data_IF_738143260360
#
_entry.id   IF_738143260360
#
_cell.length_a   1.000
_cell.length_b   1.000
_cell.length_c   1.000
_cell.angle_alpha   90.00
_cell.angle_beta   90.00
_cell.angle_gamma   90.00
#
_symmetry.space_group_name_H-M   'P 1'
#
loop_
_entity.id
_entity.type
_entity.pdbx_description
1 polymer ?
#
# COMPACT_ATOMS: atom_id res chain seq x y z
N UNK A 1 -36.93 -53.72 0.58
CA UNK A 1 -37.88 -53.55 2.25
C UNK A 1 -36.41 -53.13 2.76
N UNK A 2 -37.03 -52.51 3.81
CA UNK A 2 -36.49 -51.80 4.54
C UNK A 2 -35.36 -51.23 4.92
N UNK A 3 -35.01 -50.37 5.94
CA UNK A 3 -35.29 -49.17 6.34
C UNK A 3 -34.41 -48.06 6.84
N UNK A 4 -34.92 -47.11 7.08
CA UNK A 4 -34.91 -45.60 7.77
C UNK A 4 -34.21 -45.74 8.92
N UNK A 5 -32.88 -44.90 9.24
CA UNK A 5 -33.02 -44.62 10.53
C UNK A 5 -32.57 -42.90 10.28
N UNK A 6 -33.25 -41.80 10.48
CA UNK A 6 -32.80 -40.13 11.28
C UNK A 6 -32.75 -40.84 12.51
N UNK A 7 -31.27 -39.44 12.82
CA UNK A 7 -30.70 -39.40 14.14
C UNK A 7 -31.06 -37.74 14.40
N UNK A 8 -31.51 -37.16 14.53
CA UNK A 8 -31.84 -35.74 14.66
C UNK A 8 -30.86 -35.50 15.93
N UNK A 9 -29.95 -34.61 16.19
CA UNK A 9 -29.11 -34.12 17.27
C UNK A 9 -29.62 -32.71 17.11
N UNK A 10 -30.31 -32.13 18.07
CA UNK A 10 -30.71 -31.41 18.72
C UNK A 10 -29.58 -30.33 19.52
N UNK A 11 -29.34 -28.54 19.36
CA UNK A 11 -28.91 -28.19 20.45
C UNK A 11 -27.48 -27.83 20.45
N UNK A 12 -26.86 -26.30 20.26
CA UNK A 12 -27.15 -25.63 21.66
C UNK A 12 -27.26 -24.18 20.91
N UNK A 13 -28.33 -23.06 21.66
CA UNK A 13 -27.37 -21.68 20.89
C UNK A 13 -27.21 -21.35 22.39
N UNK A 14 -26.02 -20.49 22.36
CA UNK A 14 -25.66 -19.31 23.26
C UNK A 14 -24.13 -19.05 23.28
N UNK A 15 -23.61 -18.21 22.80
CA UNK A 15 -23.44 -16.80 23.72
C UNK A 15 -23.34 -15.84 23.41
N UNK A 16 -24.04 -14.50 23.18
CA UNK A 16 -23.59 -12.97 23.36
C UNK A 16 -22.48 -12.96 22.88
N UNK A 17 -22.34 -11.61 21.90
CA UNK A 17 -21.30 -10.80 22.33
C UNK A 17 -20.89 -9.41 22.96
N UNK A 18 -20.47 -9.61 23.67
CA UNK A 18 -19.88 -8.14 24.58
C UNK A 18 -19.59 -6.91 23.52
N UNK A 19 -20.54 -6.24 23.44
CA UNK A 19 -20.22 -4.90 22.95
C UNK A 19 -19.91 -3.70 23.76
N UNK A 20 -18.43 -3.56 24.21
CA UNK A 20 -17.91 -2.16 24.72
C UNK A 20 -17.87 -1.22 24.28
N UNK A 21 -19.16 -0.30 24.94
CA UNK A 21 -19.20 1.24 24.77
C UNK A 21 -18.01 1.52 25.03
N UNK A 22 -17.57 2.37 23.84
CA UNK A 22 -16.64 3.42 23.79
C UNK A 22 -17.20 5.12 24.66
N UNK A 23 -16.95 5.33 25.50
CA UNK A 23 -17.05 6.64 25.88
C UNK A 23 -16.62 7.91 25.10
N UNK A 24 -17.17 8.90 25.11
CA UNK A 24 -17.04 10.10 23.76
C UNK A 24 -16.11 11.16 24.67
N UNK A 25 -14.95 10.62 24.18
CA UNK A 25 -13.98 12.47 24.60
C UNK A 25 -14.35 13.61 24.71
N UNK A 26 -14.53 14.03 25.91
CA UNK A 26 -14.68 15.28 26.69
C UNK A 26 -13.73 16.80 25.77
N UNK A 27 -14.24 17.58 25.04
CA UNK A 27 -13.70 18.53 24.61
C UNK A 27 -13.07 19.91 25.47
N UNK A 28 -11.76 20.41 25.24
CA UNK A 28 -11.63 21.02 26.10
C UNK A 28 -11.92 22.58 26.21
N UNK A 29 -12.08 23.29 27.22
CA UNK A 29 -12.41 24.75 27.67
C UNK A 29 -12.39 25.79 26.69
N UNK A 30 -13.30 26.37 26.16
CA UNK A 30 -12.49 28.11 25.52
C UNK A 30 -12.13 28.81 26.55
N UNK A 31 -10.70 29.29 26.21
CA UNK A 31 -10.28 30.48 27.04
C UNK A 31 -11.21 31.95 26.80
N UNK A 32 -11.52 32.70 27.65
CA UNK A 32 -11.98 34.07 27.25
C UNK A 32 -10.92 34.79 27.26
N UNK A 33 -10.75 35.63 26.60
CA UNK A 33 -9.78 36.72 26.25
C UNK A 33 -10.44 38.26 26.53
N UNK A 34 -10.63 38.73 27.56
CA UNK A 34 -10.63 40.09 28.00
C UNK A 34 -9.82 41.02 26.99
N UNK A 35 -10.88 42.22 26.49
CA UNK A 35 -10.19 42.90 25.75
C UNK A 35 -9.57 44.08 26.59
N UNK A 36 -8.22 44.98 25.69
CA UNK A 36 -7.53 45.98 26.74
C UNK A 36 -7.32 47.09 25.09
N UNK A 37 -8.36 48.11 24.97
CA UNK A 37 -7.98 49.27 24.70
C UNK A 37 -6.70 50.03 24.84
N UNK A 38 -5.96 50.88 23.97
CA UNK A 38 -5.40 51.92 23.90
C UNK A 38 -4.07 52.55 22.31
N UNK A 39 -4.81 53.47 21.88
CA UNK A 39 -4.49 53.86 20.78
C UNK A 39 -2.79 54.01 20.97
N UNK A 40 -2.29 53.93 19.70
CA UNK A 40 -1.11 54.73 19.43
C UNK A 40 -0.74 54.59 17.56
N UNK A 41 -0.34 55.95 17.16
CA UNK A 41 -0.35 55.76 15.78
C UNK A 41 0.95 56.28 15.85
N UNK A 42 1.55 55.10 15.12
CA UNK A 42 3.02 55.78 14.70
C UNK A 42 3.27 54.67 12.89
N UNK A 43 3.94 55.25 12.01
CA UNK A 43 4.57 54.65 10.83
C UNK A 43 4.49 53.01 10.90
N UNK A 44 3.52 52.57 10.05
CA UNK A 44 3.35 51.75 9.12
C UNK A 44 4.99 51.51 7.94
N UNK A 45 5.98 51.16 8.37
CA UNK A 45 7.11 49.52 7.46
C UNK A 45 6.91 48.44 7.03
N UNK A 46 5.87 48.45 5.74
CA UNK A 46 6.12 47.27 5.64
C UNK A 46 6.87 46.35 4.86
N UNK A 47 6.83 45.41 6.14
CA UNK A 47 7.86 44.51 5.93
C UNK A 47 7.22 43.04 5.25
N UNK A 48 7.28 43.13 4.25
CA UNK A 48 6.97 41.73 4.01
C UNK A 48 8.27 40.37 4.59
N UNK A 49 7.95 40.36 5.67
CA UNK A 49 8.45 38.86 5.79
C UNK A 49 7.35 37.64 5.57
N UNK A 50 7.66 37.18 4.42
CA UNK A 50 7.09 35.98 4.17
C UNK A 50 7.55 34.69 5.61
N UNK A 51 6.51 34.80 6.73
CA UNK A 51 6.77 34.31 7.89
C UNK A 51 6.27 32.65 7.28
N UNK A 52 7.26 31.75 6.85
CA UNK A 52 7.06 30.44 6.94
C UNK A 52 6.46 30.31 8.56
N UNK A 53 5.42 29.38 7.86
CA UNK A 53 4.47 29.19 9.42
C UNK A 53 5.35 27.84 9.75
N UNK A 54 5.71 27.97 11.14
CA UNK A 54 6.68 27.33 11.80
C UNK A 54 5.57 25.68 12.19
N UNK A 55 5.89 24.65 10.73
CA UNK A 55 5.44 23.81 11.23
C UNK A 55 5.96 22.94 11.99
N UNK A 56 5.37 23.04 13.43
CA UNK A 56 5.53 21.85 14.68
C UNK A 56 5.55 20.53 14.19
N UNK A 57 5.40 20.36 12.76
CA UNK A 57 4.95 19.13 12.00
C UNK A 57 6.26 18.57 10.86
N UNK A 58 7.08 17.64 10.67
CA UNK A 58 7.12 17.02 9.43
C UNK A 58 6.76 16.96 8.57
N UNK A 59 6.53 17.34 7.19
CA UNK A 59 5.86 17.75 6.17
C UNK A 59 6.71 16.18 5.24
N UNK A 60 5.93 15.39 4.97
CA UNK A 60 6.13 14.12 4.32
C UNK A 60 6.28 13.86 2.75
N UNK A 61 5.95 15.23 2.34
CA UNK A 61 5.25 15.61 0.78
C UNK A 61 6.85 15.55 -0.19
N UNK A 62 8.06 15.46 0.61
CA UNK A 62 9.99 15.50 0.37
C UNK A 62 10.39 14.26 0.39
N UNK A 63 10.57 12.84 0.04
CA UNK A 63 11.26 12.21 1.07
C UNK A 63 13.02 12.62 1.51
N UNK A 64 13.17 12.76 2.67
CA UNK A 64 14.30 13.00 3.42
C UNK A 64 15.14 11.77 2.52
N UNK A 65 16.71 12.04 2.14
CA UNK A 65 17.75 11.12 1.58
C UNK A 65 17.65 9.93 2.51
N UNK A 66 17.30 8.97 2.34
CA UNK A 66 18.01 7.71 3.61
C UNK A 66 16.50 7.48 4.06
N UNK A 67 14.90 8.15 4.09
CA UNK A 67 13.74 7.19 4.46
C UNK A 67 13.49 6.52 3.47
N UNK A 68 13.82 4.84 3.84
CA UNK A 68 12.92 4.34 3.08
C UNK A 68 11.22 3.47 2.82
N UNK A 69 10.57 3.40 2.28
CA UNK A 69 9.23 3.20 2.63
C UNK A 69 8.94 1.67 3.25
N UNK A 70 8.55 1.42 3.93
CA UNK A 70 7.86 0.44 4.89
C UNK A 70 6.60 -0.05 4.87
N UNK A 71 6.63 -1.76 4.19
CA UNK A 71 5.16 -1.89 3.93
C UNK A 71 5.27 -3.53 4.67
N UNK A 72 4.43 -3.64 5.83
CA UNK A 72 4.25 -5.37 6.41
C UNK A 72 2.98 -5.73 5.81
N UNK A 73 2.72 -7.06 5.31
CA UNK A 73 1.51 -7.45 4.79
C UNK A 73 1.50 -8.93 5.28
N UNK A 74 0.64 -9.90 5.11
CA UNK A 74 0.51 -11.22 5.97
C UNK A 74 0.58 -12.18 4.69
N UNK A 75 1.23 -13.23 4.83
CA UNK A 75 1.43 -14.46 4.01
C UNK A 75 0.80 -16.08 4.89
N UNK A 76 0.84 -16.81 4.01
CA UNK A 76 0.58 -17.87 4.16
C UNK A 76 1.12 -18.89 4.16
N UNK A 77 2.73 -18.53 3.87
CA UNK A 77 4.10 -19.42 4.09
C UNK A 77 5.30 -18.28 4.00
N UNK A 78 5.90 -18.55 5.07
CA UNK A 78 7.04 -17.63 4.69
C UNK A 78 7.98 -18.38 4.00
N UNK A 79 8.11 -19.63 3.73
CA UNK A 79 9.37 -20.56 2.90
C UNK A 79 8.35 -20.31 1.30
N UNK A 80 7.30 -20.40 1.27
CA UNK A 80 7.24 -19.85 -0.08
C UNK A 80 7.48 -18.33 -0.48
N UNK A 81 7.29 -17.38 0.29
CA UNK A 81 7.22 -16.05 0.38
C UNK A 81 9.02 -15.95 0.27
N UNK A 82 9.82 -16.40 0.69
CA UNK A 82 11.28 -16.65 0.62
C UNK A 82 11.35 -17.04 -0.69
N UNK A 83 11.04 -18.18 -1.11
CA UNK A 83 11.44 -18.22 -2.75
C UNK A 83 10.88 -17.18 -3.68
N UNK A 84 9.61 -16.92 -3.26
CA UNK A 84 9.32 -15.64 -4.35
C UNK A 84 9.83 -14.23 -4.45
N UNK A 85 9.83 -13.93 -3.08
CA UNK A 85 10.66 -12.35 -2.88
C UNK A 85 12.15 -12.62 -2.82
N UNK A 86 12.81 -13.23 -2.65
CA UNK A 86 14.23 -13.69 -2.19
C UNK A 86 14.89 -14.32 -3.78
N UNK A 87 14.04 -15.22 -4.84
CA UNK A 87 14.89 -15.90 -5.79
C UNK A 87 13.86 -14.82 -6.96
N UNK A 88 12.83 -15.23 -6.66
CA UNK A 88 11.85 -14.65 -8.48
C UNK A 88 12.45 -12.84 -8.03
N UNK A 89 11.72 -12.10 -7.13
CA UNK A 89 11.75 -10.97 -7.38
C UNK A 89 13.80 -10.19 -7.12
N UNK A 90 14.38 -11.35 -6.42
CA UNK A 90 15.83 -10.75 -5.98
C UNK A 90 15.70 -10.01 -5.10
N UNK A 91 14.94 -9.82 -3.85
CA UNK A 91 14.83 -9.28 -2.56
C UNK A 91 16.18 -9.57 -1.76
N UNK A 92 16.82 -8.55 -1.23
CA UNK A 92 17.81 -9.00 -0.42
C UNK A 92 16.87 -9.16 1.47
N UNK A 93 17.32 -10.40 1.65
CA UNK A 93 16.66 -10.80 2.63
C UNK A 93 17.47 -10.12 3.86
N UNK A 94 16.78 -9.77 4.86
CA UNK A 94 16.74 -8.91 6.60
C UNK A 94 16.45 -9.57 7.34
N UNK A 95 16.14 -9.22 8.34
CA UNK A 95 15.42 -10.01 9.98
C UNK A 95 14.72 -10.66 9.51
N UNK A 96 14.39 -11.84 10.42
CA UNK A 96 13.66 -12.76 10.43
C UNK A 96 13.12 -13.50 11.96
N UNK A 97 12.19 -13.89 12.07
CA UNK A 97 11.76 -14.48 13.27
C UNK A 97 11.14 -16.18 12.75
N UNK A 98 10.42 -16.66 13.23
CA UNK A 98 9.25 -17.84 13.10
C UNK A 98 8.01 -17.65 12.65
N UNK A 99 7.99 -16.48 12.58
CA UNK A 99 6.73 -15.21 12.20
C UNK A 99 7.06 -14.55 11.49
N UNK A 100 8.32 -13.80 11.49
CA UNK A 100 8.16 -13.15 10.14
C UNK A 100 9.40 -12.77 9.51
N UNK A 101 9.78 -12.21 8.10
CA UNK A 101 11.08 -11.90 7.48
C UNK A 101 10.53 -10.45 6.59
N UNK A 102 11.90 -9.72 6.84
CA UNK A 102 12.49 -8.72 5.94
C UNK A 102 13.11 -8.94 4.73
N UNK A 103 12.73 -7.93 4.25
CA UNK A 103 13.46 -7.90 2.56
C UNK A 103 13.88 -6.40 2.38
N UNK A 104 14.55 -6.04 1.48
CA UNK A 104 14.73 -4.94 0.85
C UNK A 104 14.56 -5.34 -0.53
N UNK A 105 13.01 -4.46 -1.04
CA UNK A 105 12.99 -4.27 -2.85
C UNK A 105 13.47 -2.92 -2.85
N UNK A 106 14.25 -3.19 -3.59
CA UNK A 106 15.28 -1.62 -4.00
C UNK A 106 15.28 -0.69 -3.13
N UNK A 107 16.15 -1.41 -2.12
CA UNK A 107 15.88 -0.03 -1.07
C UNK A 107 14.85 0.44 0.11
N UNK A 108 13.98 -0.34 -0.53
CA UNK A 108 12.64 -0.23 0.67
C UNK A 108 12.35 -1.32 1.58
N UNK A 109 11.91 -1.16 2.45
CA UNK A 109 11.60 -2.15 3.49
C UNK A 109 10.07 -2.81 3.53
N UNK A 110 10.21 -4.34 2.86
CA UNK A 110 8.97 -5.03 2.76
C UNK A 110 9.41 -5.98 4.06
N UNK A 111 7.73 -6.35 4.59
CA UNK A 111 7.76 -7.65 5.55
C UNK A 111 6.81 -8.29 5.76
N UNK A 112 6.85 -9.65 5.45
CA UNK A 112 6.12 -10.90 5.32
C UNK A 112 6.13 -11.41 6.60
N UNK A 113 4.32 -11.68 7.14
CA UNK A 113 4.36 -11.87 8.06
C UNK A 113 3.26 -13.07 8.20
N UNK A 114 3.91 -14.64 8.76
CA UNK A 114 3.11 -15.27 8.73
C UNK A 114 1.66 -15.42 9.19
N UNK A 115 0.06 -15.43 8.97
CA UNK A 115 -0.84 -15.36 9.55
C UNK A 115 -1.73 -16.55 9.66
N UNK A 116 -1.07 -17.72 9.41
CA UNK A 116 -1.81 -18.81 8.86
C UNK A 116 -1.83 -19.76 7.80
N UNK A 117 -1.87 -20.80 7.32
CA UNK A 117 -1.55 -21.42 6.18
C UNK A 117 -2.55 -21.21 5.34
N UNK A 118 -3.98 -21.06 6.26
CA UNK A 118 -5.21 -20.91 5.22
C UNK A 118 -5.01 -19.25 4.57
N UNK A 119 -4.25 -18.30 4.61
CA UNK A 119 -4.53 -17.30 4.76
C UNK A 119 -4.37 -17.00 3.04
N UNK A 120 -5.65 -16.37 2.60
CA UNK A 120 -5.43 -15.93 0.95
C UNK A 120 -5.80 -14.49 0.69
N UNK A 121 -4.88 -13.07 0.09
CA UNK A 121 -5.53 -11.98 0.15
C UNK A 121 -6.95 -11.97 -0.88
N UNK A 122 -7.73 -11.23 -0.17
CA UNK A 122 -8.93 -11.26 -0.71
C UNK A 122 -8.76 -9.83 -2.58
N UNK A 123 -9.67 -10.30 -3.46
CA UNK A 123 -9.47 -9.16 -4.72
C UNK A 123 -10.47 -8.46 -4.79
N UNK A 124 -9.78 -7.33 -4.70
CA UNK A 124 -11.13 -6.02 -5.20
C UNK A 124 -10.42 -5.35 -6.46
N UNK A 125 -11.44 -5.02 -7.78
CA UNK A 125 -11.14 -4.82 -9.07
C UNK A 125 -11.53 -3.69 -9.02
N UNK A 126 -11.10 -2.44 -9.93
CA UNK A 126 -11.17 -0.99 -10.61
C UNK A 126 -11.01 -1.16 -11.99
N UNK A 127 -11.90 -1.18 -12.70
CA UNK A 127 -11.45 -0.67 -14.46
C UNK A 127 -10.59 1.01 -14.60
N UNK A 128 -9.35 0.17 -15.21
CA UNK A 128 -8.66 1.88 -15.22
C UNK A 128 -7.81 1.45 -16.55
N UNK A 129 -8.02 2.27 -17.83
CA UNK A 129 -7.58 1.95 -18.87
C UNK A 129 -7.54 0.68 -19.98
N UNK A 130 -8.92 0.07 -19.36
CA UNK A 130 -9.19 -1.08 -20.10
C UNK A 130 -8.51 -2.25 -19.56
N UNK A 131 -8.39 -2.37 -18.27
CA UNK A 131 -7.74 -3.60 -17.55
C UNK A 131 -8.66 -3.19 -16.03
N UNK A 132 -9.09 -4.53 -15.80
CA UNK A 132 -9.35 -4.86 -14.38
C UNK A 132 -8.05 -5.23 -13.62
N UNK A 133 -7.92 -3.88 -12.62
CA UNK A 133 -6.75 -3.59 -11.83
C UNK A 133 -6.95 -4.20 -10.41
N UNK A 134 -6.51 -5.10 -10.06
CA UNK A 134 -6.33 -5.43 -8.52
C UNK A 134 -6.06 -5.00 -7.27
N UNK A 135 -7.06 -4.47 -6.37
CA UNK A 135 -6.72 -3.64 -5.46
C UNK A 135 -7.09 -4.93 -4.08
N UNK A 136 -6.15 -4.41 -3.00
CA UNK A 136 -4.71 -3.86 -3.07
C UNK A 136 -3.99 -4.11 -3.92
N UNK A 137 -2.77 -3.55 -3.86
CA UNK A 137 -1.62 -4.06 -4.55
C UNK A 137 -0.45 -3.18 -4.10
N UNK A 138 0.52 -3.48 -4.42
CA UNK A 138 2.10 -2.88 -3.90
C UNK A 138 3.43 -3.36 -5.05
N UNK A 139 3.92 -2.61 -5.36
CA UNK A 139 5.10 -2.59 -5.93
C UNK A 139 6.06 -1.00 -6.47
N UNK A 140 6.68 -1.28 -7.46
CA UNK A 140 7.56 -0.16 -7.40
C UNK A 140 7.84 0.43 -8.72
N UNK A 141 7.60 2.03 -9.11
CA UNK A 141 8.08 2.50 -10.41
C UNK A 141 9.78 2.34 -10.76
N UNK A 142 9.89 1.52 -11.77
CA UNK A 142 11.04 1.05 -12.77
C UNK A 142 11.68 2.04 -13.34
N UNK A 143 13.01 1.65 -13.94
CA UNK A 143 13.20 1.94 -15.16
C UNK A 143 12.62 1.34 -16.62
N UNK A 144 12.70 1.68 -17.35
CA UNK A 144 12.18 0.94 -18.66
C UNK A 144 12.93 -0.30 -18.81
N UNK A 145 14.35 -0.54 -19.01
CA UNK A 145 15.31 -1.78 -18.84
C UNK A 145 14.98 -2.39 -17.46
N UNK A 146 14.84 -2.13 -16.19
CA UNK A 146 14.13 -3.38 -15.20
C UNK A 146 12.93 -3.50 -15.12
N UNK A 147 12.11 -2.93 -15.87
CA UNK A 147 11.25 -3.25 -15.96
C UNK A 147 10.96 -4.59 -16.98
N UNK A 148 11.35 -4.73 -17.86
CA UNK A 148 11.61 -5.67 -18.98
C UNK A 148 12.59 -7.12 -18.62
N UNK A 149 13.72 -6.50 -17.49
CA UNK A 149 14.52 -7.80 -17.02
C UNK A 149 13.62 -8.31 -16.18
N UNK A 150 12.71 -7.73 -15.35
CA UNK A 150 11.50 -7.98 -14.26
C UNK A 150 10.80 -9.42 -14.61
N UNK A 151 10.05 -8.38 -16.21
CA UNK A 151 8.95 -9.76 -16.37
C UNK A 151 9.58 -10.56 -17.24
N UNK A 152 11.15 -10.57 -17.80
CA UNK A 152 11.47 -11.84 -18.20
C UNK A 152 11.46 -12.90 -16.94
N UNK A 153 11.91 -12.21 -15.87
CA UNK A 153 11.94 -12.79 -14.60
C UNK A 153 11.04 -13.54 -14.14
N UNK A 154 10.29 -12.80 -14.08
CA UNK A 154 8.89 -13.73 -13.46
C UNK A 154 8.23 -14.51 -14.54
N UNK A 155 8.19 -14.13 -15.64
CA UNK A 155 7.73 -15.82 -16.60
C UNK A 155 8.34 -16.47 -16.65
N UNK A 156 9.88 -16.41 -16.59
CA UNK A 156 10.86 -17.72 -16.32
C UNK A 156 10.88 -18.83 -15.21
N UNK A 157 10.15 -17.36 -14.15
CA UNK A 157 9.75 -18.42 -12.89
C UNK A 157 8.71 -19.04 -12.81
N UNK A 158 7.67 -18.83 -14.48
CA UNK A 158 6.38 -19.56 -14.28
C UNK A 158 5.51 -19.05 -13.39
N UNK A 159 5.57 -17.78 -12.63
CA UNK A 159 4.33 -16.72 -12.47
C UNK A 159 3.60 -16.50 -13.53
N UNK A 160 2.14 -16.49 -13.38
CA UNK A 160 1.11 -15.94 -14.11
C UNK A 160 0.99 -14.38 -14.19
N UNK A 161 0.90 -13.61 -15.01
CA UNK A 161 0.13 -12.57 -14.50
C UNK A 161 -0.75 -12.49 -14.42
N UNK A 162 -1.52 -11.74 -13.97
CA UNK A 162 -2.73 -10.94 -14.15
C UNK A 162 -3.22 -10.05 -15.18
N UNK A 163 -2.48 -9.01 -14.72
CA UNK A 163 -2.31 -8.12 -16.19
C UNK A 163 -0.83 -8.44 -16.87
N UNK A 164 -1.00 -8.86 -18.30
CA UNK A 164 0.43 -8.65 -19.03
C UNK A 164 1.37 -7.61 -19.38
N UNK A 165 2.48 -7.95 -19.26
CA UNK A 165 3.21 -6.23 -19.27
C UNK A 165 2.76 -6.34 -20.72
N UNK A 166 2.18 -4.49 -20.54
CA UNK A 166 2.17 -3.51 -21.94
C UNK A 166 2.04 -2.30 -21.65
N UNK A 167 2.29 -1.22 -22.09
CA UNK A 167 2.37 0.26 -22.55
C UNK A 167 0.58 0.35 -22.14
N UNK A 168 0.36 1.50 -21.38
CA UNK A 168 -0.80 2.18 -20.95
C UNK A 168 -0.96 3.69 -20.66
N UNK A 169 -2.11 4.45 -21.19
CA UNK A 169 -1.78 5.56 -21.23
C UNK A 169 -1.25 5.87 -22.36
N UNK A 170 -0.98 5.48 -23.55
CA UNK A 170 -0.43 5.33 -24.85
C UNK A 170 -0.56 6.94 -25.24
N UNK A 171 0.45 7.95 -25.00
CA UNK A 171 0.42 9.34 -25.56
C UNK A 171 -0.12 10.32 -24.71
N UNK A 172 -0.15 9.51 -23.74
CA UNK A 172 -0.72 10.75 -22.14
C UNK A 172 0.52 10.54 -21.84
N UNK A 173 0.15 11.78 -20.45
CA UNK A 173 1.58 12.56 -19.39
C UNK A 173 1.58 11.37 -18.55
N UNK A 174 0.62 10.31 -18.24
CA UNK A 174 1.07 8.96 -17.66
C UNK A 174 1.23 7.75 -18.24
N UNK A 175 1.68 7.82 -19.32
CA UNK A 175 2.09 6.66 -20.34
C UNK A 175 3.38 5.73 -19.49
N UNK A 176 2.93 4.51 -19.46
CA UNK A 176 4.10 3.48 -18.53
C UNK A 176 3.55 2.44 -18.65
N UNK A 177 4.73 1.79 -18.54
CA UNK A 177 4.59 0.22 -19.17
C UNK A 177 4.22 -0.27 -17.37
N UNK A 178 2.87 -1.60 -17.86
CA UNK A 178 2.63 -2.23 -16.32
C UNK A 178 2.16 -3.22 -16.47
N UNK A 179 2.77 -3.90 -15.41
CA UNK A 179 2.26 -5.60 -14.99
C UNK A 179 1.67 -5.85 -14.21
N UNK A 180 0.86 -6.89 -14.09
CA UNK A 180 0.44 -7.25 -12.34
C UNK A 180 0.60 -8.58 -12.07
N UNK A 181 1.04 -9.46 -11.10
CA UNK A 181 0.42 -10.62 -11.00
C UNK A 181 0.75 -10.69 -9.55
N UNK A 182 0.46 -12.29 -8.78
CA UNK A 182 0.47 -12.68 -7.61
C UNK A 182 1.74 -13.34 -6.68
N UNK A 183 1.64 -13.15 -5.52
CA UNK A 183 2.75 -13.48 -4.37
C UNK A 183 1.99 -14.89 -4.54
N UNK A 184 2.59 -15.98 -3.53
CA UNK A 184 2.02 -17.27 -3.14
C UNK A 184 0.83 -17.23 -2.16
N UNK A 185 0.74 -15.58 -1.64
CA UNK A 185 -0.34 -15.81 -0.81
C UNK A 185 -1.58 -15.15 -1.22
N UNK A 186 -1.62 -14.70 -2.26
CA UNK A 186 -2.39 -14.13 -3.40
C UNK A 186 -2.80 -12.34 -3.34
N UNK A 187 -1.44 -12.10 -2.56
CA UNK A 187 -0.88 -10.74 -2.70
C UNK A 187 -0.67 -10.28 -3.95
N UNK A 188 -1.12 -8.64 -4.36
CA UNK A 188 -1.13 -8.35 -5.83
C UNK A 188 0.30 -7.52 -5.80
N UNK A 189 0.83 -7.80 -7.19
CA UNK A 189 2.06 -6.67 -7.00
C UNK A 189 1.59 -6.14 -8.28
N UNK A 190 2.01 -4.91 -8.43
CA UNK A 190 2.02 -4.12 -9.95
C UNK A 190 4.25 -3.37 -9.71
N UNK A 191 4.63 -3.55 -10.80
CA UNK A 191 5.65 -3.20 -11.51
C UNK A 191 5.28 -1.98 -12.38
N UNK A 192 5.62 -0.98 -12.48
CA UNK A 192 5.61 -0.11 -13.75
C UNK A 192 6.66 0.96 -14.00
N UNK A 193 6.64 1.38 -15.42
CA UNK A 193 7.74 1.84 -15.76
C UNK A 193 7.37 3.25 -16.33
N UNK A 194 7.20 4.53 -16.05
CA UNK A 194 6.64 5.68 -16.81
C UNK A 194 7.73 6.23 -17.77
N UNK A 195 7.23 5.64 -19.38
CA UNK A 195 8.08 6.32 -20.36
C UNK A 195 8.85 7.98 -20.11
N UNK A 196 8.03 8.27 -18.95
CA UNK A 196 9.20 9.89 -18.55
C UNK A 196 8.75 10.05 -17.03
N UNK A 197 9.98 9.06 -16.05
CA UNK A 197 9.78 9.57 -14.96
C UNK A 197 9.49 10.72 -14.06
N UNK A 198 9.88 11.74 -15.08
CA UNK A 198 9.42 13.27 -14.52
C UNK A 198 7.47 13.16 -13.96
N UNK A 199 6.96 12.63 -14.97
CA UNK A 199 5.27 12.31 -15.14
C UNK A 199 4.97 11.59 -13.95
N UNK A 200 5.79 10.53 -13.03
CA UNK A 200 5.12 9.75 -11.87
C UNK A 200 4.05 10.56 -11.26
N UNK A 201 4.39 11.77 -11.15
CA UNK A 201 3.99 12.39 -10.16
C UNK A 201 2.75 14.29 -11.07
N UNK A 202 2.81 13.99 -12.27
CA UNK A 202 2.20 14.93 -12.42
C UNK A 202 0.61 15.12 -12.28
N UNK A 203 0.42 16.07 -12.19
CA UNK A 203 -1.09 16.12 -11.75
C UNK A 203 -1.93 16.79 -12.85
N UNK A 204 -2.73 15.81 -13.55
CA UNK A 204 -3.99 15.42 -14.61
C UNK A 204 -4.63 15.16 -14.37
N UNK A 205 -6.00 15.06 -14.92
CA UNK A 205 -7.21 14.27 -15.17
C UNK A 205 -7.11 13.30 -16.21
N UNK A 206 -7.06 11.60 -15.42
CA UNK A 206 -7.24 10.53 -16.71
C UNK A 206 -9.13 10.55 -16.69
N UNK A 207 -9.26 10.34 -18.59
CA UNK A 207 -10.84 10.24 -18.56
C UNK A 207 -10.60 8.78 -18.94
N UNK A 208 -11.16 8.14 -18.11
CA UNK A 208 -11.85 6.24 -18.27
C UNK A 208 -12.59 6.06 -19.23
#
# INVERSE_FOLDING_TARGET
MFSSSLRRISGNLATAAHLRHASPLAAPPLLHLRGGSSDDASSISVRTSSAAADTKYVTLDSPAPGSPFHYAFPVHSLEEAKKFYGTVLGCKEGRSSEKWQDYSLNGHQIVCHWVGDNYRCVDYFNPVDGDEVPVPHAGLALTVEQFHELAERVREAGVKFIIEPHLRFKDAPGEQWTMFFKDPSGNNLEFKAMTKMENLFAKYNVVD
#
